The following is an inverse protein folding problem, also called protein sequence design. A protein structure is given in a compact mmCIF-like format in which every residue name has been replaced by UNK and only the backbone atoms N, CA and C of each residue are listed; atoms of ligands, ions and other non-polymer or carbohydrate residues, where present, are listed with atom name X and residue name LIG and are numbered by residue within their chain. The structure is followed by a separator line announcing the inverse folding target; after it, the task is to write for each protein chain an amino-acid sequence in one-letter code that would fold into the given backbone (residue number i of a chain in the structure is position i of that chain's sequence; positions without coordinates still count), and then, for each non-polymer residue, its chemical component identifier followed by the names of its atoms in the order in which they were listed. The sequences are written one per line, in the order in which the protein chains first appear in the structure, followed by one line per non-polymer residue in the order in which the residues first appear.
data_IF_386250294153
#
_entry.id   IF_386250294153
#
_cell.length_a   1.000
_cell.length_b   1.000
_cell.length_c   1.000
_cell.angle_alpha   90.00
_cell.angle_beta   90.00
_cell.angle_gamma   90.00
#
_symmetry.space_group_name_H-M   'P 1'
#
loop_
_entity.id
_entity.type
_entity.pdbx_description
1 polymer ?
#
# COMPACT_ATOMS: atom_id res chain seq x y z
N UNK A 1 9.65 -23.37 5.96
CA UNK A 1 10.24 -22.68 7.47
C UNK A 1 9.84 -21.74 7.74
N UNK A 2 9.18 -21.01 8.78
CA UNK A 2 9.26 -19.53 8.54
C UNK A 2 10.63 -19.24 10.02
N UNK A 3 11.20 -18.34 9.85
CA UNK A 3 12.47 -18.17 11.14
C UNK A 3 11.91 -16.03 10.84
N UNK A 4 11.29 -16.01 12.07
CA UNK A 4 11.21 -14.42 12.54
C UNK A 4 11.98 -14.31 13.62
N UNK A 5 12.89 -12.85 13.64
CA UNK A 5 14.12 -12.57 14.15
C UNK A 5 13.96 -11.02 14.62
N UNK A 6 13.74 -10.81 15.62
CA UNK A 6 13.40 -9.27 16.22
C UNK A 6 14.51 -8.56 16.51
N UNK A 7 14.54 -7.39 16.42
CA UNK A 7 16.03 -6.89 16.82
C UNK A 7 15.70 -5.81 17.33
N UNK A 8 16.48 -4.90 18.43
CA UNK A 8 16.25 -4.10 19.31
C UNK A 8 17.35 -2.82 18.18
N UNK A 9 17.15 -1.66 18.86
CA UNK A 9 17.53 -0.17 18.87
C UNK A 9 19.36 -0.35 18.13
N UNK A 10 19.71 -1.51 18.94
CA UNK A 10 21.47 -1.70 19.31
C UNK A 10 21.64 -2.60 18.32
N UNK A 11 20.93 -3.24 17.37
CA UNK A 11 21.23 -4.31 16.43
C UNK A 11 21.59 -5.45 17.40
N UNK A 12 20.84 -5.80 18.46
CA UNK A 12 21.21 -7.20 19.18
C UNK A 12 19.36 -7.86 18.78
N UNK A 13 19.56 -8.87 18.46
CA UNK A 13 18.94 -9.92 18.71
C UNK A 13 17.66 -10.19 20.03
N UNK A 14 16.82 -9.98 19.96
CA UNK A 14 15.87 -9.90 21.02
C UNK A 14 15.49 -11.46 21.30
N UNK A 15 15.00 -11.82 20.40
CA UNK A 15 14.09 -13.13 20.33
C UNK A 15 14.04 -13.34 18.47
N UNK A 16 14.33 -15.10 18.57
CA UNK A 16 13.79 -16.07 17.68
C UNK A 16 13.13 -16.60 17.61
N UNK A 17 12.16 -16.80 16.31
CA UNK A 17 10.72 -17.68 16.67
C UNK A 17 11.25 -18.53 15.08
N UNK A 18 10.69 -19.55 15.36
CA UNK A 18 10.65 -20.59 14.39
C UNK A 18 9.77 -21.70 14.29
N UNK A 19 9.20 -21.58 12.74
CA UNK A 19 7.82 -22.02 12.83
C UNK A 19 7.65 -22.60 11.19
N UNK A 20 6.87 -24.04 11.58
CA UNK A 20 6.74 -25.11 10.07
C UNK A 20 5.52 -24.75 9.76
N UNK A 21 5.49 -24.20 8.83
CA UNK A 21 4.54 -23.29 7.79
C UNK A 21 3.15 -24.27 6.76
N UNK A 22 2.22 -24.36 6.58
CA UNK A 22 1.77 -25.85 6.23
C UNK A 22 1.09 -24.08 4.84
N UNK A 23 0.65 -24.37 3.43
CA UNK A 23 0.22 -23.23 2.88
C UNK A 23 -1.44 -23.76 2.29
N UNK A 24 -2.01 -23.08 2.14
CA UNK A 24 -3.37 -23.55 1.00
C UNK A 24 -3.10 -22.52 -0.07
N UNK A 25 -3.34 -23.27 -1.12
CA UNK A 25 -3.15 -22.08 -2.27
C UNK A 25 -1.94 -21.40 -2.57
N UNK A 26 -0.66 -21.94 -1.49
CA UNK A 26 0.47 -20.94 -2.12
C UNK A 26 0.69 -20.27 -0.84
N UNK A 27 -0.45 -19.92 -0.30
CA UNK A 27 -0.34 -19.07 0.94
C UNK A 27 -0.90 -19.38 2.26
N UNK A 28 0.05 -18.97 3.31
CA UNK A 28 -0.32 -18.85 5.08
C UNK A 28 -0.80 -17.69 5.33
N UNK A 29 -1.28 -17.66 6.83
CA UNK A 29 -1.67 -16.71 7.37
C UNK A 29 -0.81 -17.09 8.88
N UNK A 30 -0.24 -15.83 9.40
CA UNK A 30 0.64 -16.12 10.68
C UNK A 30 0.59 -14.86 11.13
N UNK A 31 0.46 -14.79 12.16
CA UNK A 31 0.25 -13.50 13.52
C UNK A 31 1.66 -13.88 14.71
N UNK A 32 2.37 -13.24 14.64
CA UNK A 32 3.87 -12.87 15.58
C UNK A 32 2.90 -11.39 16.77
N UNK A 33 3.66 -11.94 17.66
CA UNK A 33 3.28 -10.72 18.39
C UNK A 33 5.10 -10.20 19.11
N UNK A 34 5.32 -9.38 18.36
CA UNK A 34 6.73 -8.94 18.80
C UNK A 34 7.25 -8.33 20.01
N UNK A 35 8.11 -8.33 20.93
CA UNK A 35 8.64 -7.95 22.10
C UNK A 35 8.58 -5.80 21.76
N UNK A 36 8.13 -5.21 22.86
CA UNK A 36 8.42 -4.30 23.27
C UNK A 36 8.98 -3.22 22.51
N UNK A 37 10.60 -3.96 22.89
CA UNK A 37 11.57 -2.82 22.45
C UNK A 37 12.41 -3.71 21.07
N UNK A 38 11.62 -3.82 20.36
CA UNK A 38 11.73 -4.58 18.75
C UNK A 38 11.53 -2.85 17.90
N UNK A 39 12.69 -2.72 16.91
CA UNK A 39 12.61 -1.67 16.01
C UNK A 39 12.39 -2.68 14.66
N UNK A 40 12.95 -3.41 14.54
CA UNK A 40 13.09 -4.18 13.41
C UNK A 40 12.29 -5.98 13.31
N UNK A 41 11.55 -6.59 12.48
CA UNK A 41 11.58 -7.90 12.66
C UNK A 41 12.12 -8.35 10.84
N UNK A 42 12.60 -9.01 11.17
CA UNK A 42 13.38 -10.28 9.77
C UNK A 42 12.45 -11.04 9.81
N UNK A 43 11.71 -11.63 8.40
CA UNK A 43 11.16 -12.52 8.13
C UNK A 43 11.88 -13.45 7.23
N UNK A 44 12.29 -14.59 7.36
CA UNK A 44 12.82 -15.59 6.60
C UNK A 44 11.95 -16.92 5.99
N UNK A 45 11.55 -16.63 5.03
CA UNK A 45 10.93 -17.98 4.24
C UNK A 45 11.70 -18.90 3.84
N UNK A 46 11.86 -20.47 4.29
CA UNK A 46 12.94 -21.42 3.66
C UNK A 46 11.69 -22.37 2.83
N UNK A 47 12.03 -22.85 1.59
CA UNK A 47 11.16 -23.75 1.07
C UNK A 47 12.30 -24.30 -0.10
N UNK A 48 12.52 -26.11 0.27
CA UNK A 48 13.36 -26.52 -0.84
C UNK A 48 14.41 -26.42 -0.93
N UNK A 49 14.88 -26.24 -0.06
CA UNK A 49 16.30 -25.65 0.29
C UNK A 49 16.78 -24.25 -0.35
N UNK A 50 15.72 -23.47 -0.73
CA UNK A 50 15.87 -22.23 -1.09
C UNK A 50 14.86 -21.15 0.12
N UNK A 51 15.80 -19.74 0.06
CA UNK A 51 15.20 -18.82 1.21
C UNK A 51 15.13 -17.47 0.48
N UNK A 52 13.97 -16.67 1.18
CA UNK A 52 13.36 -15.75 0.56
C UNK A 52 13.15 -14.41 2.52
N UNK A 53 13.45 -12.66 1.78
CA UNK A 53 13.63 -12.33 3.48
C UNK A 53 12.99 -11.45 2.98
N UNK A 54 12.29 -10.79 4.47
CA UNK A 54 11.53 -9.66 4.09
C UNK A 54 11.74 -8.79 5.57
N UNK A 55 12.47 -7.63 5.44
CA UNK A 55 12.41 -6.64 6.69
C UNK A 55 11.70 -6.00 7.00
N UNK A 56 10.79 -5.82 8.60
CA UNK A 56 9.86 -5.12 8.35
C UNK A 56 10.32 -4.13 9.83
N UNK A 57 10.24 -2.75 9.43
CA UNK A 57 10.41 -1.79 10.54
C UNK A 57 9.31 -1.34 11.68
N UNK A 58 9.79 -1.19 12.91
CA UNK A 58 8.59 -0.26 13.28
C UNK A 58 8.29 0.87 13.87
N UNK A 59 7.10 1.10 13.90
CA UNK A 59 6.54 2.83 13.69
C UNK A 59 7.51 3.47 14.81
N UNK A 60 7.58 4.92 15.13
CA UNK A 60 8.30 5.87 15.68
C UNK A 60 7.31 6.20 16.43
N UNK A 61 7.49 6.30 17.78
CA UNK A 61 6.16 7.16 18.88
C UNK A 61 7.41 7.82 19.66
N UNK A 62 7.16 8.91 20.12
CA UNK A 62 8.03 9.31 21.62
C UNK A 62 7.47 8.43 22.24
N UNK A 63 5.87 8.72 22.66
CA UNK A 63 5.21 8.46 23.80
C UNK A 63 4.95 6.92 23.58
N UNK A 64 4.97 6.25 22.66
CA UNK A 64 4.37 4.94 22.33
C UNK A 64 3.27 4.88 22.11
N UNK A 65 2.94 5.27 21.39
CA UNK A 65 1.01 5.60 20.58
C UNK A 65 0.83 5.50 19.36
N UNK A 66 0.74 4.42 18.96
CA UNK A 66 0.40 4.08 17.51
C UNK A 66 -1.06 3.78 17.16
N UNK A 67 -1.30 4.06 16.20
CA UNK A 67 -2.11 3.59 15.56
C UNK A 67 -2.15 2.70 14.55
N UNK A 68 -3.06 2.15 14.37
CA UNK A 68 -3.07 0.84 12.58
C UNK A 68 -4.76 0.83 12.25
N UNK A 69 -4.66 1.13 11.46
CA UNK A 69 -5.96 1.14 10.23
C UNK A 69 -5.72 -0.13 9.31
N UNK A 70 -6.92 -0.87 9.84
CA UNK A 70 -6.97 -2.06 8.95
C UNK A 70 -8.85 -1.97 7.78
N UNK A 71 -8.90 -2.84 6.88
CA UNK A 71 -10.06 -2.43 5.96
C UNK A 71 -10.89 -3.90 6.70
N UNK A 72 -12.06 -3.94 6.76
CA UNK A 72 -12.85 -5.00 7.57
C UNK A 72 -13.83 -5.29 6.54
N UNK A 73 -14.46 -4.53 5.62
CA UNK A 73 -15.13 -4.62 4.38
C UNK A 73 -14.22 -5.50 3.07
N UNK A 74 -15.11 -7.02 2.75
CA UNK A 74 -14.49 -7.83 2.40
C UNK A 74 -14.61 -7.12 0.45
N UNK A 75 -13.46 -7.48 0.03
CA UNK A 75 -13.42 -6.99 -1.64
C UNK A 75 -12.97 -5.78 -2.38
N UNK A 76 -13.53 -5.09 -3.41
CA UNK A 76 -13.31 -4.00 -3.95
C UNK A 76 -14.92 -3.56 -4.33
N UNK A 77 -15.27 -2.77 -3.20
CA UNK A 77 -16.56 -2.10 -3.26
C UNK A 77 -16.85 -1.33 -4.81
N UNK A 78 -18.22 -1.38 -5.18
CA UNK A 78 -18.57 -0.51 -6.28
C UNK A 78 -19.34 1.04 -5.96
N UNK A 79 -19.21 1.91 -6.78
CA UNK A 79 -19.82 3.42 -5.94
C UNK A 79 -20.86 3.49 -5.90
N UNK A 80 -21.20 3.93 -4.42
CA UNK A 80 -22.24 4.02 -3.36
C UNK A 80 -22.31 3.16 -2.89
N UNK A 81 -21.68 1.84 -2.74
CA UNK A 81 -21.41 0.69 -1.64
C UNK A 81 -20.80 1.48 -0.25
N UNK A 82 -20.69 0.68 0.78
CA UNK A 82 -20.49 1.49 1.91
C UNK A 82 -18.77 0.16 2.21
N UNK A 83 -18.13 1.15 2.62
CA UNK A 83 -16.66 0.43 2.84
C UNK A 83 -16.59 0.91 4.25
N UNK A 84 -15.85 -0.33 5.08
CA UNK A 84 -15.42 -0.07 6.68
C UNK A 84 -13.96 -0.16 6.99
N UNK A 85 -13.44 0.36 8.04
CA UNK A 85 -12.20 0.19 8.47
C UNK A 85 -12.09 0.05 10.01
N UNK A 86 -11.67 -0.81 10.29
CA UNK A 86 -11.48 -0.68 11.68
C UNK A 86 -10.04 0.03 12.60
N UNK A 87 -9.80 0.37 13.14
CA UNK A 87 -9.01 1.67 13.98
C UNK A 87 -8.56 1.16 15.04
N UNK A 88 -7.26 0.35 15.07
CA UNK A 88 -6.64 0.14 16.40
C UNK A 88 -5.94 1.41 16.99
N UNK A 89 -5.58 1.43 18.30
CA UNK A 89 -4.67 2.34 19.21
C UNK A 89 -4.27 1.58 20.08
N UNK A 90 -2.90 2.06 20.82
CA UNK A 90 -2.38 2.11 21.69
C UNK A 90 -2.89 3.19 22.95
N UNK A 91 -2.80 4.06 22.32
CA UNK A 91 -3.51 5.11 23.03
C UNK A 91 -4.74 5.44 23.73
N UNK A 92 -5.11 6.41 24.35
CA UNK A 92 -6.40 5.85 25.34
C UNK A 92 -7.33 6.70 24.11
N UNK A 93 -8.36 6.50 23.48
CA UNK A 93 -8.69 7.02 22.38
C UNK A 93 -10.00 7.86 22.60
N UNK A 94 -9.37 9.14 22.01
CA UNK A 94 -10.57 10.51 21.90
C UNK A 94 -11.02 10.82 20.94
N UNK A 95 -10.32 11.23 19.84
CA UNK A 95 -11.00 11.55 18.61
C UNK A 95 -10.13 10.81 17.73
N UNK A 96 -10.13 10.05 16.35
CA UNK A 96 -9.85 9.72 15.60
C UNK A 96 -10.41 10.84 13.83
N UNK A 97 -9.05 11.58 13.03
CA UNK A 97 -9.48 12.58 12.57
C UNK A 97 -9.31 11.86 10.83
N UNK A 98 -9.72 11.50 10.46
CA UNK A 98 -9.91 10.79 8.92
C UNK A 98 -10.13 11.61 7.64
N UNK A 99 -8.85 11.55 6.48
CA UNK A 99 -8.76 12.47 5.28
C UNK A 99 -9.09 11.02 4.28
N UNK A 100 -9.90 11.19 3.45
CA UNK A 100 -9.44 11.09 2.41
C UNK A 100 -8.93 11.83 0.96
N UNK A 101 -8.23 10.27 0.42
CA UNK A 101 -6.54 11.40 -0.33
C UNK A 101 -7.56 10.22 -1.58
N UNK A 102 -7.53 11.08 -2.91
CA UNK A 102 -7.34 10.32 -4.32
C UNK A 102 -7.12 11.58 -5.14
N UNK A 103 -6.02 10.73 -6.07
CA UNK A 103 -5.46 11.46 -7.20
C UNK A 103 -4.82 13.12 -6.63
N UNK A 104 -3.87 13.03 -5.85
CA UNK A 104 -3.41 14.25 -4.97
C UNK A 104 -4.39 15.20 -4.31
N UNK A 105 -5.54 15.03 -4.32
CA UNK A 105 -6.87 15.79 -3.34
C UNK A 105 -7.77 15.01 -2.50
N UNK A 106 -8.01 15.85 -1.48
CA UNK A 106 -8.84 15.61 -0.28
C UNK A 106 -10.24 15.85 -1.09
N UNK A 107 -10.71 14.86 -0.92
CA UNK A 107 -11.86 14.01 -1.31
C UNK A 107 -13.17 14.24 -0.38
N UNK A 108 -12.71 13.68 1.18
CA UNK A 108 -13.51 13.48 2.26
C UNK A 108 -12.94 14.12 3.61
N UNK A 109 -13.13 14.90 4.51
CA UNK A 109 -12.43 15.13 5.52
C UNK A 109 -13.74 14.95 6.70
N UNK A 110 -13.30 14.05 7.71
CA UNK A 110 -14.59 14.12 8.86
C UNK A 110 -13.38 13.63 10.41
N UNK A 111 -14.48 13.48 11.71
CA UNK A 111 -14.21 12.85 12.70
C UNK A 111 -15.12 11.31 13.44
N UNK A 112 -14.49 10.64 13.82
CA UNK A 112 -15.09 9.95 14.98
C UNK A 112 -14.17 9.63 16.27
N UNK A 113 -15.54 8.83 16.91
CA UNK A 113 -14.88 8.55 18.56
C UNK A 113 -15.24 7.10 18.54
N UNK A 114 -15.57 6.23 17.45
CA UNK A 114 -16.01 5.14 17.25
C UNK A 114 -14.33 4.25 16.76
N UNK A 115 -14.11 3.28 16.98
CA UNK A 115 -12.71 2.78 16.31
C UNK A 115 -13.16 2.11 15.15
N UNK A 116 -14.41 2.54 14.52
CA UNK A 116 -14.59 2.18 13.12
C UNK A 116 -15.01 3.02 12.37
N UNK A 117 -14.61 2.93 11.46
CA UNK A 117 -15.07 4.08 10.22
C UNK A 117 -15.53 3.94 8.93
N UNK A 118 -16.94 4.49 9.13
CA UNK A 118 -17.57 3.99 7.81
C UNK A 118 -18.44 4.97 6.95
N UNK A 119 -18.12 4.81 5.60
CA UNK A 119 -18.48 6.06 4.74
C UNK A 119 -19.20 5.67 3.52
N UNK A 120 -19.70 5.81 2.30
CA UNK A 120 -20.19 5.02 1.48
C UNK A 120 -18.79 5.66 0.46
N UNK A 121 -18.55 5.08 -1.17
CA UNK A 121 -17.73 5.15 -1.65
C UNK A 121 -18.56 6.34 -2.93
N UNK A 122 -17.56 7.13 -3.48
CA UNK A 122 -17.92 8.14 -4.70
C UNK A 122 -17.31 8.07 -5.73
N UNK A 123 -17.55 8.35 -7.39
CA UNK A 123 -16.84 8.07 -8.28
C UNK A 123 -15.51 8.81 -7.95
N UNK A 124 -15.37 10.10 -6.97
CA UNK A 124 -14.02 10.73 -6.60
C UNK A 124 -13.04 9.83 -6.07
N UNK A 125 -13.35 8.79 -5.22
CA UNK A 125 -12.17 7.99 -4.62
C UNK A 125 -11.89 6.90 -6.02
N UNK A 126 -12.19 6.87 -6.92
CA UNK A 126 -12.07 5.55 -7.76
C UNK A 126 -11.16 5.51 -8.97
N UNK A 127 -10.34 5.01 -9.16
CA UNK A 127 -10.48 3.42 -8.95
C UNK A 127 -9.65 3.30 -7.77
N UNK A 128 -8.80 4.16 -7.08
CA UNK A 128 -8.22 4.03 -5.85
C UNK A 128 -7.58 4.90 -5.13
N UNK A 129 -7.74 5.71 -3.61
CA UNK A 129 -7.88 6.40 -2.83
C UNK A 129 -7.13 5.89 -1.53
N UNK A 130 -7.07 6.80 -0.95
CA UNK A 130 -5.90 6.49 0.89
C UNK A 130 -6.84 7.06 1.94
N UNK A 131 -7.35 6.43 2.89
CA UNK A 131 -7.56 6.85 3.69
C UNK A 131 -6.79 6.83 5.06
N UNK A 132 -6.46 8.24 5.01
CA UNK A 132 -5.27 9.16 6.73
C UNK A 132 -5.87 9.18 7.24
N UNK A 133 -5.85 7.90 9.03
CA UNK A 133 -6.19 8.60 10.05
C UNK A 133 -5.27 8.71 11.04
N UNK A 134 -5.60 10.05 11.88
CA UNK A 134 -4.81 10.77 12.69
C UNK A 134 -5.61 10.88 13.99
N UNK A 135 -4.59 10.93 15.26
CA UNK A 135 -5.45 11.39 16.52
C UNK A 135 -4.33 12.59 17.05
N UNK A 136 -5.09 13.36 17.93
CA UNK A 136 -3.86 13.82 18.37
C UNK A 136 -4.29 13.51 20.28
N UNK A 137 -2.89 13.48 20.56
CA UNK A 137 -2.91 12.52 22.06
C UNK A 137 -2.75 13.52 23.09
N UNK A 138 -2.97 13.72 24.47
CA UNK A 138 -3.37 14.73 25.54
C UNK A 138 -2.06 15.61 25.82
N UNK A 139 -0.88 14.55 25.25
CA UNK A 139 0.90 15.46 25.48
C UNK A 139 0.96 15.92 23.72
N UNK A 140 -0.40 16.65 22.87
CA UNK A 140 0.02 16.94 21.54
C UNK A 140 0.86 16.51 20.41
N UNK A 141 0.96 14.73 20.88
CA UNK A 141 1.94 14.46 20.32
C UNK A 141 0.52 14.30 19.02
N UNK A 142 0.93 13.68 17.71
CA UNK A 142 0.13 13.70 16.58
C UNK A 142 0.98 11.89 16.40
N UNK A 143 -0.30 10.48 16.51
CA UNK A 143 -0.14 9.61 15.59
C UNK A 143 -1.07 9.31 14.25
N UNK A 144 -0.69 8.77 13.48
CA UNK A 144 -1.35 8.64 12.32
C UNK A 144 -0.68 7.17 11.79
N UNK A 145 -1.85 6.99 10.70
CA UNK A 145 -1.28 5.55 10.10
C UNK A 145 -2.35 6.20 8.76
N UNK A 146 -2.29 5.27 7.28
CA UNK A 146 -2.88 5.20 6.76
C UNK A 146 -3.24 3.95 5.64
N UNK A 147 -4.38 3.64 4.89
CA UNK A 147 -3.99 2.63 4.36
C UNK A 147 -4.77 2.89 2.43
N UNK A 148 -3.90 2.59 1.56
CA UNK A 148 -4.97 2.48 0.30
C UNK A 148 -5.92 1.16 -0.25
N UNK A 149 -7.10 2.16 -0.71
CA UNK A 149 -8.27 0.70 -0.86
C UNK A 149 -8.62 1.55 -2.13
N UNK A 150 -8.92 0.36 -2.72
CA UNK A 150 -9.87 0.09 -4.16
C UNK A 150 -10.97 0.80 -4.01
N UNK A 151 -11.48 1.09 -5.01
CA UNK A 151 -12.80 1.22 -6.00
C UNK A 151 -13.26 1.17 -7.09
N UNK A 152 -14.37 0.06 -7.46
CA UNK A 152 -14.40 -0.25 -8.60
C UNK A 152 -14.64 0.52 -9.45
N UNK A 153 -14.10 0.78 -10.54
CA UNK A 153 -13.69 1.65 -11.71
C UNK A 153 -15.49 2.14 -12.05
N UNK A 154 -15.61 3.65 -11.83
CA UNK A 154 -16.73 3.97 -12.66
C UNK A 154 -16.34 4.82 -13.95
N UNK A 155 -16.70 4.31 -15.39
CA UNK A 155 -16.22 5.07 -16.42
C UNK A 155 -17.71 6.23 -16.50
N UNK A 156 -16.79 7.21 -16.77
CA UNK A 156 -17.61 8.45 -16.95
C UNK A 156 -18.95 8.66 -18.29
N UNK A 157 -18.53 7.38 -19.62
CA UNK A 157 -19.28 7.13 -20.44
C UNK A 157 -19.12 6.00 -20.67
N UNK A 158 -20.50 5.17 -21.18
CA UNK A 158 -20.39 4.23 -21.71
C UNK A 158 -20.17 4.12 -22.89
N UNK A 159 -19.34 3.24 -23.76
CA UNK A 159 -18.76 2.95 -25.04
C UNK A 159 -19.23 1.35 -25.67
N UNK A 160 -20.10 1.16 -26.38
CA UNK A 160 -20.48 -0.08 -26.64
C UNK A 160 -19.48 -0.10 -28.36
N UNK A 161 -18.97 -1.42 -28.86
CA UNK A 161 -18.68 -1.32 -30.06
C UNK A 161 -18.77 -2.64 -30.71
N UNK A 162 -19.93 -2.47 -31.77
CA UNK A 162 -20.06 -3.72 -32.38
C UNK A 162 -19.71 -3.72 -33.90
N UNK A 163 -19.58 -5.00 -34.17
CA UNK A 163 -19.13 -5.41 -35.73
C UNK A 163 -20.60 -5.86 -36.52
N UNK A 164 -21.17 -5.22 -37.33
CA UNK A 164 -22.41 -5.98 -38.28
C UNK A 164 -22.21 -7.61 -38.39
N UNK A 165 -21.11 -8.39 -38.32
CA UNK A 165 -20.79 -9.78 -38.64
C UNK A 165 -19.37 -10.22 -37.51
N UNK A 166 -19.72 -10.67 -37.36
CA UNK A 166 -18.71 -12.13 -36.38
C UNK A 166 -17.50 -12.39 -37.39
N UNK A 167 -17.73 -12.59 -38.52
CA UNK A 167 -16.62 -13.73 -39.25
C UNK A 167 -16.83 -12.78 -41.11
N UNK A 168 -15.87 -12.19 -41.29
CA UNK A 168 -15.65 -11.68 -43.07
C UNK A 168 -14.58 -12.36 -43.43
N UNK A 169 -14.56 -12.65 -44.95
CA UNK A 169 -13.21 -13.06 -45.60
C UNK A 169 -12.79 -11.69 -46.25
N UNK A 170 -11.74 -12.07 -46.57
CA UNK A 170 -10.57 -10.62 -47.23
C UNK A 170 -11.46 -9.77 -48.30
N UNK A 171 -11.51 -8.64 -48.52
CA UNK A 171 -12.24 -7.75 -49.24
C UNK A 171 -14.00 -7.53 -49.18
N UNK A 172 -14.51 -8.06 -47.75
CA UNK A 172 -15.93 -7.84 -47.24
C UNK A 172 -16.25 -6.63 -46.76
N UNK A 173 -16.96 -5.68 -47.07
CA UNK A 173 -17.80 -4.75 -46.30
C UNK A 173 -18.17 -5.03 -44.63
N UNK A 174 -17.82 -4.35 -44.07
CA UNK A 174 -17.82 -4.54 -42.65
C UNK A 174 -18.12 -3.13 -42.09
N UNK A 175 -19.52 -3.18 -41.17
CA UNK A 175 -19.88 -2.35 -40.57
C UNK A 175 -19.21 -2.10 -39.01
N UNK A 176 -18.82 -0.96 -38.33
CA UNK A 176 -18.80 -0.99 -36.76
C UNK A 176 -19.62 0.45 -36.47
N UNK A 177 -20.65 -0.51 -35.39
CA UNK A 177 -21.41 0.49 -34.56
C UNK A 177 -20.87 0.96 -33.63
N UNK A 178 -20.73 2.21 -33.17
CA UNK A 178 -19.80 2.53 -31.72
C UNK A 178 -20.79 3.47 -30.94
N UNK A 179 -21.51 3.33 -29.86
CA UNK A 179 -22.26 3.99 -29.19
C UNK A 179 -21.83 4.46 -28.11
N UNK A 180 -21.88 5.83 -27.64
CA UNK A 180 -21.28 6.37 -26.71
C UNK A 180 -21.80 7.39 -25.86
N UNK A 181 -21.93 7.28 -24.81
CA UNK A 181 -22.99 8.01 -23.73
C UNK A 181 -22.50 9.83 -24.13
N UNK A 182 -23.51 10.34 -24.42
CA UNK A 182 -23.23 11.82 -24.61
C UNK A 182 -22.23 12.38 -25.88
N UNK A 183 -22.10 13.40 -25.78
CA UNK A 183 -21.05 14.14 -26.52
C UNK A 183 -19.44 13.65 -26.49
N UNK A 184 -18.87 12.44 -27.18
CA UNK A 184 -18.08 11.75 -27.63
C UNK A 184 -17.41 12.05 -28.33
N UNK A 185 -15.39 11.99 -28.36
CA UNK A 185 -14.51 11.84 -29.18
C UNK A 185 -14.08 10.59 -29.13
N UNK A 186 -14.24 9.36 -30.44
CA UNK A 186 -14.09 8.09 -30.17
C UNK A 186 -12.80 8.15 -30.98
N UNK A 187 -11.48 7.64 -30.88
CA UNK A 187 -10.28 7.10 -31.36
C UNK A 187 -10.93 5.40 -31.53
N UNK A 188 -10.52 5.34 -32.85
CA UNK A 188 -10.68 3.64 -33.44
C UNK A 188 -9.07 3.01 -33.91
N UNK A 189 -8.55 2.09 -33.28
CA UNK A 189 -7.26 1.64 -33.44
C UNK A 189 -7.53 0.01 -34.26
N UNK A 190 -7.47 -0.63 -35.73
CA UNK A 190 -7.53 -1.62 -36.19
C UNK A 190 -6.32 -2.41 -36.25
N UNK A 191 -5.92 -3.61 -35.58
CA UNK A 191 -4.88 -4.26 -35.47
C UNK A 191 -4.69 -5.30 -35.85
N UNK A 192 -3.63 -5.91 -36.33
CA UNK A 192 -3.75 -7.89 -36.06
C UNK A 192 -3.24 -8.12 -35.57
N UNK A 193 -3.46 -9.57 -35.08
CA UNK A 193 -3.80 -10.41 -34.08
C UNK A 193 -2.77 -10.92 -33.51
N UNK A 194 -1.78 -11.39 -35.02
CA UNK A 194 -0.69 -11.79 -34.88
C UNK A 194 1.07 -10.61 -34.22
N UNK A 195 -0.14 -9.46 -34.03
CA UNK A 195 0.86 -8.25 -33.63
C UNK A 195 0.35 -8.19 -32.00
N UNK A 196 -0.78 -8.69 -31.32
CA UNK A 196 -0.86 -8.86 -29.97
C UNK A 196 -0.18 -10.38 -29.78
N UNK A 197 0.24 -11.05 -30.43
CA UNK A 197 1.62 -12.42 -29.56
C UNK A 197 2.97 -11.42 -29.16
N UNK A 198 3.10 -10.57 -30.15
CA UNK A 198 4.64 -9.84 -30.18
C UNK A 198 4.46 -8.25 -29.51
N UNK A 199 3.35 -7.68 -29.57
CA UNK A 199 3.36 -6.70 -28.26
C UNK A 199 2.50 -6.22 -27.03
N UNK A 200 3.36 -6.26 -26.24
CA UNK A 200 3.17 -6.45 -24.64
C UNK A 200 2.42 -4.63 -24.30
N UNK A 201 2.71 -3.96 -25.39
CA UNK A 201 2.66 -2.90 -25.15
C UNK A 201 1.19 -2.12 -25.52
N UNK A 202 0.18 -2.55 -25.57
CA UNK A 202 -1.13 -1.80 -25.67
C UNK A 202 -1.59 -1.72 -24.20
N UNK A 203 -2.39 -0.40 -24.67
CA UNK A 203 -3.02 0.21 -22.94
C UNK A 203 -4.22 -0.28 -22.91
N UNK A 204 -4.61 -1.07 -22.32
CA UNK A 204 -6.27 -1.12 -21.94
C UNK A 204 -6.69 -0.25 -20.79
N UNK A 205 -8.01 -0.11 -20.33
CA UNK A 205 -8.39 1.06 -19.09
C UNK A 205 -7.90 0.71 -18.15
N UNK A 206 -8.02 -0.58 -18.04
CA UNK A 206 -7.09 -1.19 -16.69
C UNK A 206 -5.72 -0.56 -16.60
N UNK A 207 -4.73 -1.05 -17.65
CA UNK A 207 -3.46 -0.18 -17.98
C UNK A 207 -3.58 0.91 -17.57
N UNK A 208 -4.19 1.73 -18.66
CA UNK A 208 -3.89 3.59 -18.32
C UNK A 208 -4.22 3.68 -17.26
N UNK A 209 -5.47 3.34 -16.22
CA UNK A 209 -5.94 3.15 -14.67
C UNK A 209 -4.55 2.74 -13.89
N UNK A 210 -4.20 2.03 -14.13
CA UNK A 210 -2.57 1.21 -13.66
C UNK A 210 -1.51 2.42 -13.64
N UNK A 211 -1.38 2.68 -14.92
CA UNK A 211 -0.44 3.53 -15.15
C UNK A 211 -0.75 5.35 -14.53
N UNK A 212 -2.16 5.56 -14.57
CA UNK A 212 -2.21 6.59 -13.94
C UNK A 212 -2.31 6.34 -11.99
N UNK A 213 -2.32 5.48 -11.40
CA UNK A 213 -2.13 5.07 -10.20
C UNK A 213 -0.89 5.08 -10.19
N UNK A 214 0.02 4.27 -10.99
CA UNK A 214 1.63 4.83 -11.04
C UNK A 214 2.45 5.77 -11.01
N UNK A 215 1.46 6.80 -11.56
CA UNK A 215 2.21 8.08 -11.55
C UNK A 215 1.60 9.23 -10.33
N UNK A 216 0.40 8.67 -10.08
CA UNK A 216 -0.30 9.75 -8.90
C UNK A 216 0.04 8.76 -7.40
N UNK A 217 0.10 7.22 -7.25
CA UNK A 217 0.33 6.99 -6.34
C UNK A 217 2.02 6.53 -6.70
N UNK A 218 2.71 6.83 -5.76
CA UNK A 218 4.23 6.59 -6.15
C UNK A 218 4.25 5.04 -5.95
N UNK A 219 4.67 4.48 -6.69
CA UNK A 219 4.73 2.93 -6.48
C UNK A 219 5.71 2.22 -4.97
N UNK A 220 4.40 2.38 -4.32
CA UNK A 220 4.77 1.99 -3.00
C UNK A 220 5.33 0.08 -3.61
N UNK A 221 6.51 0.06 -4.26
CA UNK A 221 7.34 -0.76 -4.11
C UNK A 221 7.85 -0.98 -2.48
N UNK A 222 6.75 -1.49 -1.80
CA UNK A 222 7.79 -1.81 -0.73
C UNK A 222 8.63 -2.52 -1.01
N UNK A 223 9.80 -1.79 -1.84
CA UNK A 223 11.31 -2.94 -1.41
C UNK A 223 11.43 -3.79 -0.26
N UNK A 224 11.53 -4.79 -0.49
CA UNK A 224 11.46 -5.71 0.50
C UNK A 224 13.03 -5.97 1.22
N UNK A 225 13.76 -5.48 0.12
CA UNK A 225 15.11 -5.45 0.11
C UNK A 225 15.60 -4.11 1.11
N UNK A 226 14.65 -4.22 2.01
CA UNK A 226 15.73 -2.89 3.27
C UNK A 226 16.95 -3.31 3.67
N UNK A 227 17.94 -3.01 3.41
CA UNK A 227 19.02 -3.83 3.68
C UNK A 227 19.26 -2.46 5.28
N UNK A 228 19.16 -3.38 6.31
CA UNK A 228 19.20 -2.67 8.02
C UNK A 228 20.74 -2.07 8.20
N UNK A 229 21.52 -2.52 6.81
CA UNK A 229 22.70 -1.74 6.99
C UNK A 229 22.88 -0.89 5.74
N UNK A 230 23.74 0.22 6.29
CA UNK A 230 24.34 0.72 7.92
C UNK A 230 23.43 1.07 8.95
N UNK A 231 22.11 1.52 8.67
CA UNK A 231 21.09 2.09 9.79
C UNK A 231 19.43 1.28 9.57
N UNK A 232 19.21 1.52 10.52
CA UNK A 232 17.26 0.81 10.65
C UNK A 232 16.89 2.58 11.26
N UNK A 233 15.71 2.65 10.35
CA UNK A 233 15.45 4.11 9.93
C UNK A 233 13.62 3.77 9.96
N UNK A 234 13.09 3.77 11.07
CA UNK A 234 11.67 3.76 11.81
C UNK A 234 11.20 4.87 11.29
N UNK A 235 10.01 4.90 11.22
CA UNK A 235 8.74 6.12 10.55
C UNK A 235 7.97 6.79 11.32
N UNK A 236 7.83 7.86 11.19
CA UNK A 236 7.01 8.67 12.32
C UNK A 236 5.65 9.30 11.72
N UNK A 237 4.92 9.50 12.40
CA UNK A 237 3.83 10.34 11.92
C UNK A 237 3.64 11.63 11.27
N UNK A 238 4.94 11.89 10.81
CA UNK A 238 5.59 13.25 9.63
C UNK A 238 5.38 12.10 8.59
N UNK A 239 6.32 11.13 8.34
CA UNK A 239 6.35 10.60 7.02
C UNK A 239 5.05 9.67 6.74
N UNK A 240 4.45 9.09 8.04
CA UNK A 240 2.64 8.82 7.21
C UNK A 240 2.28 9.75 6.56
N UNK A 241 1.84 11.35 7.12
CA UNK A 241 1.11 12.43 6.34
C UNK A 241 1.88 12.20 4.88
N UNK A 242 3.21 12.40 4.63
CA UNK A 242 4.47 12.84 3.65
C UNK A 242 3.60 11.54 2.26
N UNK A 243 3.32 9.96 3.10
CA UNK A 243 3.25 9.08 2.12
C UNK A 243 1.70 9.30 1.86
N UNK A 244 1.01 10.01 2.59
CA UNK A 244 -0.70 9.71 2.38
C UNK A 244 -0.99 11.05 1.34
N UNK A 245 0.44 11.59 0.68
CA UNK A 245 0.48 12.79 -0.19
C UNK A 245 -0.15 14.41 0.54
N UNK A 246 0.36 14.37 1.86
CA UNK A 246 -0.65 15.67 2.23
C UNK A 246 0.51 16.20 3.10
N UNK A 247 0.54 17.81 3.42
CA UNK A 247 1.70 18.35 3.65
C UNK A 247 0.68 18.94 4.77
N UNK A 248 1.41 18.16 6.27
CA UNK A 248 1.41 19.20 7.77
C UNK A 248 1.60 20.08 7.88
N UNK A 249 1.13 21.00 8.24
CA UNK A 249 1.71 22.48 9.27
C UNK A 249 0.93 22.39 10.84
N UNK A 250 1.77 22.51 11.74
CA UNK A 250 1.18 21.92 12.98
C UNK A 250 1.83 23.15 14.35
N UNK A 251 1.35 23.30 15.08
CA UNK A 251 1.80 24.25 16.08
C UNK A 251 2.38 23.11 17.30
N UNK A 252 1.70 21.86 17.09
CA UNK A 252 1.80 20.51 17.92
C UNK A 252 3.16 19.47 17.61
N UNK A 253 3.68 18.85 18.11
CA UNK A 253 4.44 17.90 17.57
C UNK A 253 3.91 16.31 16.77
N UNK A 254 4.79 16.40 15.63
CA UNK A 254 4.17 15.51 14.76
C UNK A 254 5.38 14.64 14.61
N UNK A 255 5.70 13.39 15.16
CA UNK A 255 7.33 12.99 14.95
C UNK A 255 7.26 12.18 13.51
N UNK A 256 8.47 12.44 13.52
CA UNK A 256 9.05 12.22 12.07
C UNK A 256 9.76 11.35 12.44
N UNK A 257 10.31 10.19 11.62
CA UNK A 257 11.08 8.94 11.72
C UNK A 257 12.83 9.18 12.03
N UNK A 258 12.92 7.98 12.90
CA UNK A 258 14.10 8.18 13.91
C UNK A 258 15.36 6.91 13.21
N UNK A 259 16.42 7.74 12.62
CA UNK A 259 17.41 6.58 12.52
C UNK A 259 18.63 6.16 13.55
N UNK A 260 18.72 4.89 13.29
CA UNK A 260 20.01 4.54 14.32
C UNK A 260 20.83 3.45 13.88
N UNK A 261 22.12 4.05 14.39
CA UNK A 261 23.14 3.95 13.82
C UNK A 261 23.61 2.55 14.18
N UNK A 262 24.01 1.13 13.61
CA UNK A 262 24.94 0.16 14.22
C UNK A 262 26.80 0.93 14.69
N UNK A 263 26.44 1.08 15.90
CA UNK A 263 27.53 1.68 16.27
C UNK A 263 28.90 0.54 16.57
N UNK A 264 29.58 0.87 15.70
CA UNK A 264 31.12 -0.20 16.07
C UNK A 264 30.86 -1.43 15.59
N UNK A 265 30.03 -2.22 15.07
CA UNK A 265 29.78 -3.44 14.67
C UNK A 265 30.14 -3.31 13.06
N UNK A 266 31.14 -2.99 12.89
CA UNK A 266 32.50 -3.44 11.43
C UNK A 266 31.29 -4.17 10.81
N UNK A 267 30.96 -3.87 9.29
CA UNK A 267 30.68 -4.67 8.04
C UNK A 267 31.17 -6.41 8.33
N UNK A 268 29.83 -6.66 7.91
CA UNK A 268 30.16 -8.52 7.52
C UNK A 268 31.38 -8.74 7.00
N UNK A 269 31.81 -7.54 5.96
CA UNK A 269 33.29 -7.60 5.23
C UNK A 269 34.21 -7.06 6.30
N UNK A 270 34.51 -7.59 7.53
CA UNK A 270 35.20 -7.85 8.63
C UNK A 270 37.07 -8.16 7.66
N UNK A 271 37.61 -7.27 7.42
CA UNK A 271 39.31 -7.28 7.51
C UNK A 271 39.77 -8.43 7.40
N UNK A 272 39.79 -9.33 6.51
CA UNK A 272 39.85 -10.66 6.14
C UNK A 272 40.25 -11.38 4.88
N UNK A 273 40.18 -10.34 4.02
CA UNK A 273 40.05 -11.59 2.27
C UNK A 273 41.33 -10.37 1.45
N UNK A 274 42.36 -9.92 2.13
CA UNK A 274 43.23 -9.33 1.44
C UNK A 274 44.62 -9.04 2.40
N UNK A 275 45.11 -10.29 2.63
CA UNK A 275 46.09 -10.66 3.00
C UNK A 275 46.73 -12.36 3.12
N UNK A 276 47.33 -12.56 1.71
CA UNK A 276 47.95 -14.07 1.75
C UNK A 276 47.97 -14.04 0.31
#
# INVERSE_FOLDING_TARGET
ALELTYLDSEYNEIETEEQRINTSNGKALYSANPPEDAVALMIEGYAEGDWDGLTLLASYSPSGNFIHVEQVSDGIPAVGETIQFKVNSTGRVSNFYYEIVSRDKLVYSDYTRSSTITFRTTPMMAPSARLLVYQILPNSEVAADYIPFEVSPVYPHEVTAEFSQDEAEPGDEIEIDIQAEGESRVGIAAVDRSVYILAENRLNLQQVFNKLEELYMQPQVELHEVSIYPSITTRGAMDVFEDAGVVVLSNNDVPGGKEYEAAGKGGFWGDGLWRG
#
